data_IF_072511875422
#
_entry.id   IF_072511875422
#
_cell.length_a   1.000
_cell.length_b   1.000
_cell.length_c   1.000
_cell.angle_alpha   90.00
_cell.angle_beta   90.00
_cell.angle_gamma   90.00
#
_symmetry.space_group_name_H-M   'P 1'
#
loop_
_entity.id
_entity.type
_entity.pdbx_description
1 polymer ?
#
# COMPACT_ATOMS: atom_id res chain seq x y z
N UNK A 1 45.09 -21.64 21.42
CA UNK A 1 45.00 -22.66 20.03
C UNK A 1 43.34 -22.98 20.12
N UNK A 2 42.43 -22.71 19.47
CA UNK A 2 43.21 -22.64 17.87
C UNK A 2 42.58 -21.05 17.28
N UNK A 3 43.93 -19.97 17.17
CA UNK A 3 43.41 -18.81 16.03
C UNK A 3 44.26 -19.15 15.19
N UNK A 4 44.19 -19.79 14.13
CA UNK A 4 44.34 -19.37 12.52
C UNK A 4 43.75 -20.51 11.46
N UNK A 5 43.13 -19.76 10.57
CA UNK A 5 42.70 -19.95 9.11
C UNK A 5 41.60 -19.38 8.77
N UNK A 6 42.21 -18.21 8.00
CA UNK A 6 41.24 -17.94 6.63
C UNK A 6 41.41 -16.21 6.37
N UNK A 7 43.46 -15.97 6.48
CA UNK A 7 43.67 -14.61 5.97
C UNK A 7 44.51 -14.54 5.00
N UNK A 8 44.34 -15.54 3.66
CA UNK A 8 44.98 -15.43 2.70
C UNK A 8 44.43 -16.38 1.50
N UNK A 9 43.40 -15.04 0.84
CA UNK A 9 42.97 -14.98 -0.36
C UNK A 9 42.16 -14.36 -1.18
N UNK A 10 43.15 -13.28 -0.65
CA UNK A 10 42.58 -12.19 -1.75
C UNK A 10 43.42 -10.50 -2.10
N UNK A 11 44.64 -10.88 -2.01
CA UNK A 11 45.11 -9.34 -2.26
C UNK A 11 45.40 -9.63 -4.10
N UNK A 12 45.39 -8.51 -4.35
CA UNK A 12 45.09 -8.47 -5.84
C UNK A 12 46.56 -8.28 -6.79
N UNK A 13 46.72 -9.62 -7.74
CA UNK A 13 48.22 -9.47 -7.91
C UNK A 13 47.70 -8.90 -9.70
N UNK A 14 48.82 -7.45 -9.17
CA UNK A 14 49.06 -6.84 -10.52
C UNK A 14 50.31 -7.65 -11.75
N UNK A 15 49.11 -8.19 -12.56
CA UNK A 15 49.73 -8.86 -13.60
C UNK A 15 50.68 -7.92 -14.70
N UNK A 16 52.31 -8.15 -14.61
CA UNK A 16 52.99 -7.44 -15.59
C UNK A 16 52.73 -7.36 -17.18
N UNK A 17 53.59 -6.36 -16.99
CA UNK A 17 53.88 -5.70 -18.68
C UNK A 17 54.48 -7.06 -19.48
N UNK A 18 53.88 -7.01 -20.74
CA UNK A 18 54.46 -8.15 -22.14
C UNK A 18 53.92 -7.90 -23.16
N UNK A 19 54.11 -6.88 -24.16
CA UNK A 19 54.78 -7.58 -25.97
C UNK A 19 53.19 -7.52 -26.49
N UNK A 20 52.94 -6.99 -27.55
CA UNK A 20 53.05 -6.94 -29.15
C UNK A 20 52.19 -7.95 -29.69
N UNK A 21 50.98 -7.56 -29.90
CA UNK A 21 50.74 -8.04 -31.48
C UNK A 21 49.48 -8.33 -32.00
N UNK A 22 48.60 -7.05 -32.42
CA UNK A 22 47.55 -6.79 -33.40
C UNK A 22 46.38 -8.02 -33.26
N UNK A 23 45.44 -7.41 -33.31
CA UNK A 23 43.93 -7.02 -34.60
C UNK A 23 42.85 -6.94 -33.83
N UNK A 24 42.23 -6.06 -34.68
CA UNK A 24 41.11 -5.40 -34.64
C UNK A 24 39.85 -6.03 -34.96
N UNK A 25 38.92 -5.82 -33.31
CA UNK A 25 37.55 -5.52 -33.19
C UNK A 25 36.98 -4.93 -32.88
N UNK A 26 36.18 -4.37 -33.17
CA UNK A 26 35.09 -3.10 -32.49
C UNK A 26 34.36 -3.88 -31.36
N UNK A 27 34.59 -4.26 -30.63
CA UNK A 27 34.38 -4.47 -28.78
C UNK A 27 34.59 -2.76 -28.08
N UNK A 28 33.01 -2.16 -27.79
CA UNK A 28 33.19 -1.22 -26.94
C UNK A 28 33.71 -2.14 -25.19
N UNK A 29 35.45 -1.99 -25.29
CA UNK A 29 36.18 -2.57 -24.46
C UNK A 29 35.11 -1.71 -23.01
N UNK A 30 34.28 -2.55 -22.04
CA UNK A 30 33.86 -1.72 -21.12
C UNK A 30 35.05 -1.43 -20.20
N UNK A 31 35.03 -0.18 -20.05
CA UNK A 31 36.45 0.37 -19.25
C UNK A 31 36.25 0.04 -17.77
N UNK A 32 37.10 -1.37 -17.40
CA UNK A 32 37.23 -1.55 -16.34
C UNK A 32 36.74 -0.96 -14.84
N UNK A 33 37.63 0.26 -15.58
CA UNK A 33 37.97 1.75 -14.81
C UNK A 33 36.28 2.84 -14.66
N UNK A 34 35.17 2.60 -15.64
CA UNK A 34 34.11 3.09 -15.68
C UNK A 34 33.07 3.20 -14.23
N UNK A 35 33.31 4.37 -13.73
CA UNK A 35 32.73 4.38 -12.33
C UNK A 35 31.04 3.79 -12.26
N UNK A 36 30.44 3.50 -13.20
CA UNK A 36 29.56 3.14 -13.07
C UNK A 36 29.62 1.48 -12.71
N UNK A 37 30.52 0.85 -13.04
CA UNK A 37 30.80 -0.89 -13.66
C UNK A 37 31.07 -0.69 -12.06
N UNK A 38 32.39 0.18 -11.46
CA UNK A 38 32.68 -0.32 -10.36
C UNK A 38 32.01 0.05 -8.95
N UNK A 39 30.99 1.12 -9.71
CA UNK A 39 29.71 1.35 -8.24
C UNK A 39 28.49 0.05 -8.51
N UNK A 40 28.53 -0.63 -9.58
CA UNK A 40 27.53 -2.16 -10.18
C UNK A 40 28.06 -3.29 -9.12
N UNK A 41 29.74 -3.12 -8.82
CA UNK A 41 30.22 -3.79 -8.85
C UNK A 41 30.39 -3.95 -7.10
N UNK A 42 30.43 -2.45 -6.08
CA UNK A 42 30.20 -2.16 -4.77
C UNK A 42 29.96 -3.22 -3.73
N UNK A 43 30.16 -3.73 -2.98
CA UNK A 43 29.85 -5.05 -2.22
C UNK A 43 28.38 -4.55 -1.35
N UNK A 44 27.34 -5.47 -1.84
CA UNK A 44 26.32 -4.87 -1.31
C UNK A 44 25.89 -5.86 0.27
N UNK A 45 26.72 -6.31 1.01
CA UNK A 45 26.79 -6.72 2.52
C UNK A 45 26.45 -6.08 3.53
N UNK A 46 26.30 -4.97 3.18
CA UNK A 46 25.90 -3.63 4.05
C UNK A 46 24.39 -4.23 4.55
N UNK A 47 24.05 -4.91 3.22
CA UNK A 47 22.44 -5.38 3.37
C UNK A 47 20.96 -3.79 3.65
N UNK A 48 19.99 -4.01 2.74
CA UNK A 48 18.92 -3.50 2.64
C UNK A 48 19.29 -1.76 2.32
N UNK A 49 20.56 -1.67 2.35
CA UNK A 49 20.83 0.06 1.78
C UNK A 49 20.78 0.61 0.54
N UNK A 50 19.69 1.72 0.72
CA UNK A 50 19.00 2.16 -0.64
C UNK A 50 20.32 2.96 -1.84
N UNK A 51 21.85 2.46 -1.07
CA UNK A 51 22.91 3.59 -1.65
C UNK A 51 23.04 3.26 -3.22
N UNK A 52 22.54 2.36 -3.97
CA UNK A 52 23.23 2.23 -4.96
C UNK A 52 22.53 3.21 -5.85
N UNK A 53 20.97 3.29 -6.00
CA UNK A 53 19.67 3.65 -6.73
C UNK A 53 20.19 5.36 -6.57
N UNK A 54 20.50 5.66 -5.38
CA UNK A 54 20.36 7.10 -5.30
C UNK A 54 21.24 7.62 -5.70
N UNK A 55 22.54 6.96 -6.38
CA UNK A 55 23.64 7.14 -7.37
C UNK A 55 22.99 7.96 -8.90
N UNK A 56 23.04 9.28 -8.99
CA UNK A 56 22.81 10.25 -10.35
C UNK A 56 23.45 10.23 -11.22
N UNK A 57 24.61 9.01 -11.63
CA UNK A 57 25.43 8.40 -12.43
C UNK A 57 24.57 7.24 -12.71
N UNK A 58 24.29 6.23 -12.17
CA UNK A 58 23.06 5.28 -12.59
C UNK A 58 21.47 5.11 -12.72
N UNK A 59 21.06 6.78 -12.08
CA UNK A 59 20.23 6.84 -13.08
C UNK A 59 20.15 7.38 -14.21
N UNK A 60 21.10 8.22 -14.81
CA UNK A 60 21.30 8.98 -15.66
C UNK A 60 21.84 7.69 -16.91
N UNK A 61 22.54 6.69 -16.43
CA UNK A 61 22.58 5.43 -17.55
C UNK A 61 21.96 4.43 -17.54
N UNK A 62 20.29 4.57 -16.38
CA UNK A 62 19.02 3.90 -17.00
C UNK A 62 18.28 4.55 -17.33
N UNK A 63 18.29 6.16 -17.47
CA UNK A 63 17.77 7.03 -18.53
C UNK A 63 18.18 7.07 -19.65
N UNK A 64 19.72 6.56 -19.99
CA UNK A 64 19.84 6.86 -21.76
C UNK A 64 19.40 5.21 -22.15
N UNK A 65 19.07 4.05 -21.18
CA UNK A 65 19.08 2.89 -22.16
C UNK A 65 17.63 2.92 -21.66
N UNK A 66 16.74 3.91 -20.79
CA UNK A 66 15.29 3.89 -20.99
C UNK A 66 14.60 4.39 -23.02
N UNK A 67 15.86 5.28 -23.25
CA UNK A 67 15.44 6.22 -23.98
C UNK A 67 16.16 5.85 -25.31
N UNK A 68 17.49 4.90 -25.62
CA UNK A 68 17.78 4.65 -26.39
C UNK A 68 17.47 3.51 -27.26
N UNK A 69 17.63 2.92 -28.67
CA UNK A 69 17.32 1.55 -29.00
C UNK A 69 17.66 0.39 -28.33
N UNK A 70 16.57 -0.60 -27.59
CA UNK A 70 16.66 -1.72 -27.15
C UNK A 70 17.33 -2.76 -28.00
N UNK A 71 18.47 -3.99 -27.40
CA UNK A 71 18.88 -4.90 -27.47
C UNK A 71 17.46 -5.51 -27.66
N UNK A 72 18.21 -6.70 -28.11
CA UNK A 72 16.68 -7.50 -27.95
C UNK A 72 17.24 -8.47 -27.15
N UNK A 73 18.42 -8.98 -26.58
CA UNK A 73 18.85 -9.15 -24.89
C UNK A 73 17.81 -8.51 -23.83
N UNK A 74 17.91 -7.37 -23.76
CA UNK A 74 17.23 -6.42 -22.95
C UNK A 74 15.84 -6.53 -23.05
N UNK A 75 14.96 -6.56 -24.07
CA UNK A 75 13.43 -6.66 -24.78
C UNK A 75 13.09 -8.57 -24.31
N UNK A 76 13.75 -9.59 -24.16
CA UNK A 76 14.01 -10.64 -23.56
C UNK A 76 13.87 -10.69 -21.80
N UNK A 77 14.81 -10.11 -21.37
CA UNK A 77 15.01 -9.94 -20.10
C UNK A 77 13.61 -9.54 -19.60
N UNK A 78 13.46 -8.26 -19.97
CA UNK A 78 12.36 -7.36 -19.73
C UNK A 78 10.92 -8.07 -19.53
N UNK A 79 10.60 -9.07 -20.24
CA UNK A 79 9.40 -10.06 -20.81
C UNK A 79 9.77 -11.18 -19.19
N UNK A 80 11.12 -11.31 -18.87
CA UNK A 80 11.53 -12.56 -17.76
C UNK A 80 11.11 -11.99 -16.53
N UNK A 81 10.83 -10.76 -16.30
CA UNK A 81 11.38 -9.87 -15.12
C UNK A 81 9.98 -9.98 -14.05
N UNK A 82 8.86 -9.97 -14.64
CA UNK A 82 7.89 -10.23 -14.00
C UNK A 82 7.39 -11.63 -13.03
N UNK A 83 8.37 -12.60 -14.16
CA UNK A 83 7.90 -14.16 -13.62
C UNK A 83 8.87 -14.06 -12.40
N UNK A 84 10.00 -13.63 -12.58
CA UNK A 84 11.37 -13.31 -11.33
C UNK A 84 10.72 -12.63 -10.16
N UNK A 85 10.30 -11.46 -10.14
CA UNK A 85 9.70 -10.89 -9.31
C UNK A 85 8.45 -11.68 -8.43
N UNK A 86 7.94 -12.74 -9.31
CA UNK A 86 6.52 -13.13 -8.90
C UNK A 86 7.19 -14.56 -7.93
N UNK A 87 8.22 -14.84 -8.57
CA UNK A 87 8.68 -16.08 -7.67
C UNK A 87 9.54 -15.52 -6.30
N UNK A 88 10.42 -14.22 -6.76
CA UNK A 88 11.02 -13.78 -5.49
C UNK A 88 9.74 -13.58 -4.11
N UNK A 89 8.78 -12.68 -4.61
CA UNK A 89 7.70 -11.78 -4.10
C UNK A 89 7.21 -13.45 -3.35
N UNK A 90 6.59 -14.90 -3.66
CA UNK A 90 6.44 -15.97 -3.41
C UNK A 90 6.88 -16.16 -2.28
N UNK A 91 8.45 -16.30 -2.78
CA UNK A 91 9.25 -16.71 -1.46
C UNK A 91 9.70 -15.77 -0.27
N UNK A 92 9.71 -14.66 -0.65
CA UNK A 92 9.71 -13.84 0.44
C UNK A 92 8.57 -13.50 1.39
N UNK A 93 7.54 -13.95 0.69
CA UNK A 93 6.37 -13.97 1.72
C UNK A 93 6.00 -14.74 2.43
N UNK A 94 6.23 -16.09 2.03
CA UNK A 94 6.63 -17.50 2.56
C UNK A 94 7.24 -17.30 3.97
N UNK A 95 8.97 -17.28 3.43
CA UNK A 95 10.03 -17.66 4.33
C UNK A 95 10.85 -16.74 4.77
N UNK A 96 10.58 -15.17 4.56
CA UNK A 96 11.73 -14.40 4.85
C UNK A 96 10.90 -13.96 6.50
N UNK A 97 11.53 -13.35 7.35
CA UNK A 97 11.31 -12.92 8.70
C UNK A 97 10.32 -11.45 8.45
N UNK A 98 9.59 -11.10 9.53
CA UNK A 98 9.08 -10.03 9.22
C UNK A 98 9.61 -8.71 9.49
N UNK A 99 10.87 -9.03 10.24
CA UNK A 99 11.37 -7.21 9.96
C UNK A 99 11.99 -7.23 8.51
N UNK A 100 12.81 -8.26 7.68
CA UNK A 100 13.31 -7.82 6.32
C UNK A 100 12.29 -7.47 5.72
N UNK A 101 10.74 -8.32 5.74
CA UNK A 101 9.54 -7.92 4.98
C UNK A 101 9.09 -6.39 5.36
N UNK A 102 9.24 -5.74 6.41
CA UNK A 102 9.09 -4.68 7.49
C UNK A 102 9.52 -3.56 6.69
N UNK A 103 11.45 -3.84 6.59
CA UNK A 103 12.54 -2.97 6.08
C UNK A 103 11.81 -3.13 4.53
N UNK A 104 11.57 -3.81 3.16
CA UNK A 104 11.65 -3.95 2.30
C UNK A 104 10.19 -3.10 1.58
N UNK A 105 9.26 -3.03 2.34
CA UNK A 105 7.95 -2.34 2.09
C UNK A 105 8.71 -0.32 1.39
N UNK A 106 8.78 -0.14 2.34
CA UNK A 106 9.23 1.17 1.84
C UNK A 106 10.16 1.37 0.62
N UNK A 107 11.25 0.44 0.02
CA UNK A 107 11.91 0.21 -0.39
C UNK A 107 11.41 -0.06 -1.85
N UNK A 108 10.51 -1.05 -1.88
CA UNK A 108 9.29 -1.21 -2.74
C UNK A 108 8.20 0.37 -3.24
N UNK A 109 8.09 0.78 -2.18
CA UNK A 109 7.06 2.19 -2.35
C UNK A 109 8.22 3.76 -3.02
N UNK A 110 9.24 3.34 -2.83
CA UNK A 110 10.01 3.98 -3.46
C UNK A 110 10.40 3.89 -4.63
N UNK A 111 10.62 2.55 -4.65
CA UNK A 111 11.22 1.86 -6.77
C UNK A 111 9.65 2.22 -7.43
N UNK A 112 8.67 2.45 -6.76
CA UNK A 112 7.51 2.53 -7.50
C UNK A 112 7.27 3.80 -8.14
N UNK A 113 8.08 4.88 -7.57
CA UNK A 113 8.29 6.45 -8.39
C UNK A 113 8.78 6.27 -9.37
N UNK A 114 10.07 5.39 -9.19
CA UNK A 114 11.73 5.77 -9.88
C UNK A 114 11.44 4.25 -11.36
N UNK A 115 10.33 4.01 -11.51
CA UNK A 115 10.79 3.23 -12.62
C UNK A 115 10.30 3.76 -14.51
N UNK A 116 11.27 3.20 -14.82
CA UNK A 116 11.68 3.73 -16.45
C UNK A 116 10.25 4.71 -16.59
N UNK A 117 10.55 6.10 -16.85
CA UNK A 117 10.23 7.20 -17.78
C UNK A 117 9.05 7.07 -18.89
N UNK A 118 7.54 7.65 -18.80
CA UNK A 118 6.69 7.66 -19.75
C UNK A 118 7.24 8.26 -21.07
N UNK A 119 7.71 7.71 -21.83
CA UNK A 119 8.18 8.09 -23.23
C UNK A 119 7.57 6.62 -24.08
N UNK A 120 6.11 7.35 -24.17
CA UNK A 120 4.64 6.84 -24.92
C UNK A 120 5.20 6.27 -26.23
N UNK A 121 5.84 5.61 -26.24
CA UNK A 121 6.47 4.88 -28.05
C UNK A 121 6.36 3.54 -28.42
N UNK A 122 5.78 2.63 -27.06
CA UNK A 122 5.58 1.69 -27.53
C UNK A 122 4.31 0.66 -26.32
N UNK A 123 3.29 0.08 -27.00
CA UNK A 123 2.36 -0.75 -26.19
C UNK A 123 3.25 -1.63 -25.37
N UNK A 124 4.00 -2.30 -25.53
CA UNK A 124 4.87 -3.64 -24.75
C UNK A 124 5.59 -2.99 -23.21
N UNK A 125 5.88 -1.53 -23.56
CA UNK A 125 6.86 -0.90 -22.24
C UNK A 125 5.57 -0.46 -21.38
N UNK A 126 4.26 0.11 -21.58
CA UNK A 126 3.38 0.24 -20.64
C UNK A 126 2.93 -0.74 -19.85
N UNK A 127 3.03 -1.64 -20.59
CA UNK A 127 2.42 -3.11 -20.11
C UNK A 127 2.89 -3.93 -19.29
N UNK A 128 4.39 -3.93 -19.88
CA UNK A 128 5.32 -4.65 -18.69
C UNK A 128 5.13 -3.45 -17.16
N UNK A 129 5.51 -2.44 -17.64
CA UNK A 129 5.78 -1.16 -16.38
C UNK A 129 4.35 -1.43 -15.10
N UNK A 130 2.85 -1.45 -16.32
CA UNK A 130 1.63 -1.95 -15.29
C UNK A 130 1.91 -3.36 -14.69
N UNK A 131 2.62 -4.04 -15.00
CA UNK A 131 2.43 -5.75 -14.69
C UNK A 131 3.44 -5.55 -13.41
N UNK A 132 4.75 -4.69 -13.57
CA UNK A 132 5.38 -5.29 -12.40
C UNK A 132 5.03 -4.28 -11.21
N UNK A 133 4.53 -2.62 -11.47
CA UNK A 133 3.81 -2.41 -10.47
C UNK A 133 2.58 -2.63 -9.78
N UNK A 134 1.63 -3.78 -10.72
CA UNK A 134 0.36 -4.68 -9.89
C UNK A 134 1.39 -5.10 -8.90
N UNK A 135 2.54 -6.25 -9.53
CA UNK A 135 3.28 -7.46 -8.67
C UNK A 135 4.00 -6.57 -6.99
N UNK A 136 4.05 -5.43 -7.08
CA UNK A 136 4.51 -4.85 -6.13
C UNK A 136 3.82 -4.45 -5.10
N UNK A 137 2.72 -3.99 -5.70
CA UNK A 137 1.06 -3.50 -4.94
C UNK A 137 0.73 -4.69 -4.21
N UNK A 138 0.49 -5.82 -5.23
CA UNK A 138 -0.10 -7.13 -4.77
C UNK A 138 1.13 -8.07 -3.52
N UNK A 139 2.18 -7.17 -3.93
CA UNK A 139 3.24 -7.90 -2.62
C UNK A 139 3.07 -7.12 -1.04
N UNK A 140 2.80 -6.08 -1.60
CA UNK A 140 2.70 -5.06 -0.06
C UNK A 140 1.74 -5.48 0.45
N UNK A 141 0.50 -5.54 -0.30
CA UNK A 141 -0.58 -5.29 0.05
C UNK A 141 -0.85 -7.20 1.58
N UNK A 142 -0.24 -8.30 -0.05
CA UNK A 142 0.22 -9.49 1.01
C UNK A 142 0.83 -9.11 1.99
N UNK A 143 1.78 -8.75 2.57
CA UNK A 143 2.29 -8.36 3.90
C UNK A 143 1.84 -7.77 4.19
N UNK A 144 1.25 -6.81 4.21
CA UNK A 144 0.06 -6.06 4.97
C UNK A 144 -1.04 -6.99 5.72
N UNK A 145 -1.17 -7.87 4.70
CA UNK A 145 -2.44 -9.21 5.11
C UNK A 145 -1.86 -10.03 5.96
N UNK A 146 -0.25 -10.33 5.75
CA UNK A 146 0.91 -11.47 7.15
C UNK A 146 0.57 -10.71 8.02
N UNK A 147 1.54 -9.45 8.21
CA UNK A 147 1.43 -8.93 9.19
C UNK A 147 0.88 -7.36 9.49
N UNK A 148 -0.18 -7.07 9.72
CA UNK A 148 -1.58 -6.09 9.98
C UNK A 148 -0.13 -4.89 10.70
N UNK A 149 0.21 -5.09 11.63
CA UNK A 149 1.32 -4.08 12.23
C UNK A 149 2.74 -3.50 11.92
N UNK A 150 2.85 -4.07 10.57
CA UNK A 150 3.63 -2.84 9.38
C UNK A 150 3.21 -1.94 9.31
N UNK A 151 2.03 -1.52 9.02
CA UNK A 151 1.06 -0.32 8.71
C UNK A 151 1.19 0.28 9.81
N UNK A 152 1.45 0.12 10.88
CA UNK A 152 1.72 1.19 12.40
C UNK A 152 3.28 1.33 12.45
N UNK A 153 4.05 0.44 12.01
CA UNK A 153 5.38 0.28 12.43
C UNK A 153 6.07 1.65 10.45
N UNK A 154 5.67 1.34 9.70
CA UNK A 154 5.22 2.12 8.20
C UNK A 154 4.35 3.68 8.61
N UNK A 155 4.10 3.62 9.39
CA UNK A 155 3.18 5.44 9.15
C UNK A 155 3.65 6.27 8.78
N UNK A 156 4.90 6.67 8.98
CA UNK A 156 5.99 7.88 8.73
C UNK A 156 6.03 7.29 6.49
N UNK A 157 6.56 6.74 6.18
CA UNK A 157 6.76 6.16 4.91
C UNK A 157 5.21 6.40 4.23
N UNK A 158 4.48 5.54 5.04
CA UNK A 158 2.57 5.39 4.31
C UNK A 158 2.48 6.56 4.11
N UNK A 159 2.23 8.03 5.26
CA UNK A 159 2.32 9.16 5.15
C UNK A 159 2.87 10.09 4.32
N UNK A 160 3.94 9.94 4.06
CA UNK A 160 4.86 10.97 3.04
C UNK A 160 4.37 10.58 1.32
N UNK A 161 4.36 8.77 1.27
CA UNK A 161 3.49 8.67 0.33
C UNK A 161 2.01 8.78 -0.29
N UNK A 162 1.19 9.11 0.81
CA UNK A 162 -0.35 9.69 0.63
C UNK A 162 -0.22 11.30 0.19
N UNK A 163 0.83 12.10 1.15
CA UNK A 163 1.02 13.32 0.27
C UNK A 163 1.22 13.56 -1.15
N UNK A 164 2.12 12.69 -1.72
CA UNK A 164 2.42 12.76 -3.03
C UNK A 164 1.57 12.00 -4.09
N UNK A 165 0.29 11.76 -3.76
CA UNK A 165 -0.94 11.55 -4.37
C UNK A 165 -1.10 12.49 -5.65
N UNK A 166 -0.91 13.61 -6.02
CA UNK A 166 -1.48 14.42 -5.99
C UNK A 166 -0.93 14.34 -7.97
N UNK A 167 0.86 14.21 -7.64
CA UNK A 167 1.76 14.09 -8.69
C UNK A 167 1.29 13.55 -9.83
N UNK A 168 1.55 12.53 -9.49
CA UNK A 168 1.57 11.40 -10.88
C UNK A 168 0.29 9.97 -10.59
N UNK A 169 -0.47 9.79 -11.27
CA UNK A 169 -1.26 8.38 -11.87
C UNK A 169 -0.61 7.15 -11.09
N UNK A 170 0.92 6.75 -11.25
CA UNK A 170 1.21 5.75 -10.56
C UNK A 170 1.16 6.23 -8.89
N UNK A 171 2.04 7.17 -8.61
CA UNK A 171 1.68 7.30 -6.76
C UNK A 171 0.49 7.34 -6.54
N UNK A 172 -0.69 8.01 -7.19
CA UNK A 172 -1.99 7.67 -6.79
C UNK A 172 -2.23 6.48 -6.75
N UNK A 173 -2.02 5.77 -7.84
CA UNK A 173 -2.29 4.31 -7.97
C UNK A 173 -2.16 3.07 -6.33
N UNK A 174 -1.17 3.53 -6.10
CA UNK A 174 -0.25 3.34 -4.76
C UNK A 174 -0.75 3.82 -3.42
N UNK A 175 -1.20 5.50 -3.33
CA UNK A 175 -2.03 5.84 -2.05
C UNK A 175 -3.01 5.21 -2.02
N UNK A 176 -4.15 4.96 -3.33
CA UNK A 176 -5.38 4.14 -3.35
C UNK A 176 -5.21 2.59 -2.36
N UNK A 177 -3.59 2.11 -2.65
CA UNK A 177 -3.56 0.65 -1.85
C UNK A 177 -3.44 1.02 -0.47
N UNK A 178 -2.89 1.98 -0.16
CA UNK A 178 -2.30 2.12 1.16
C UNK A 178 -3.53 2.89 1.64
N UNK A 179 -4.38 3.66 1.41
CA UNK A 179 -5.74 4.21 2.06
C UNK A 179 -6.41 2.91 2.34
N UNK A 180 -6.78 2.08 1.28
CA UNK A 180 -7.45 1.09 1.69
C UNK A 180 -6.98 0.06 2.83
N UNK A 181 -5.46 -0.14 2.71
CA UNK A 181 -4.94 -1.27 3.94
C UNK A 181 -5.03 -0.25 5.10
N UNK A 182 -4.76 0.81 5.49
CA UNK A 182 -5.23 1.67 6.37
C UNK A 182 -6.72 1.19 7.03
N UNK A 183 -7.45 1.81 6.16
CA UNK A 183 -8.70 1.23 6.83
C UNK A 183 -9.22 -0.16 7.30
N UNK A 184 -8.80 -1.16 5.82
CA UNK A 184 -8.85 -2.50 6.32
C UNK A 184 -8.03 -3.35 7.12
N UNK A 185 -7.07 -2.36 8.00
CA UNK A 185 -6.08 -3.32 9.28
C UNK A 185 -6.29 -2.50 9.90
N UNK A 186 -7.34 -1.27 10.41
CA UNK A 186 -7.30 -0.36 11.42
C UNK A 186 -6.00 0.00 11.44
N UNK A 187 -5.14 0.34 10.64
CA UNK A 187 -4.21 1.48 11.26
C UNK A 187 -2.62 0.34 11.82
N UNK A 188 -3.03 -0.77 11.64
CA UNK A 188 -1.97 -1.86 12.58
C UNK A 188 -2.60 -2.16 13.04
N UNK A 189 -3.75 -2.61 13.70
CA UNK A 189 -4.51 -2.95 15.01
C UNK A 189 -5.00 -2.34 15.91
N UNK A 190 -5.57 -3.12 16.70
CA UNK A 190 -5.97 -2.39 18.38
C UNK A 190 -4.98 -1.52 19.12
N UNK A 191 -3.66 -2.69 19.26
CA UNK A 191 -2.66 -2.03 20.11
C UNK A 191 -1.94 -0.44 19.33
N UNK A 192 -1.98 -0.26 18.14
CA UNK A 192 -1.72 0.61 17.32
C UNK A 192 -2.23 1.65 17.54
N UNK A 193 -3.09 2.65 18.58
CA UNK A 193 -3.91 3.54 18.76
C UNK A 193 -3.36 4.92 18.42
N UNK A 194 -2.31 5.17 18.60
CA UNK A 194 -1.22 6.16 18.86
C UNK A 194 -1.28 6.32 16.68
N UNK A 195 -0.48 5.47 15.96
CA UNK A 195 0.00 5.15 14.90
C UNK A 195 -1.64 5.62 14.13
N UNK A 196 -2.82 4.70 14.41
CA UNK A 196 -4.25 5.19 14.10
C UNK A 196 -4.26 6.63 14.07
N UNK A 197 -4.15 7.10 15.27
CA UNK A 197 -4.82 8.49 15.20
C UNK A 197 -4.13 9.17 13.95
N UNK A 198 -2.46 9.28 13.82
CA UNK A 198 -1.31 9.72 12.89
C UNK A 198 -1.82 10.07 11.70
N UNK A 199 -1.94 8.24 11.23
CA UNK A 199 -3.26 8.09 9.76
C UNK A 199 -3.94 8.39 9.66
N UNK A 200 -4.74 8.43 10.88
CA UNK A 200 -6.37 9.59 10.65
C UNK A 200 -6.30 11.04 10.56
N UNK A 201 -5.17 11.51 11.06
CA UNK A 201 -4.95 13.36 10.64
C UNK A 201 -4.13 13.30 9.67
N UNK A 202 -3.67 12.37 8.51
CA UNK A 202 -3.01 12.51 7.69
C UNK A 202 -4.59 12.27 6.71
N UNK A 203 -5.09 11.49 6.48
CA UNK A 203 -6.22 11.30 5.60
C UNK A 203 -7.77 12.30 5.97
N UNK A 204 -7.49 12.71 7.33
CA UNK A 204 -8.59 13.68 7.28
C UNK A 204 -7.95 15.44 6.59
N UNK A 205 -6.57 15.45 6.86
CA UNK A 205 -5.82 16.75 6.37
C UNK A 205 -5.81 16.70 4.51
N UNK A 206 -5.95 15.40 4.22
CA UNK A 206 -6.03 15.26 2.31
C UNK A 206 -7.63 15.37 2.34
N UNK A 207 -8.72 15.00 3.08
CA UNK A 207 -10.27 15.28 2.69
C UNK A 207 -10.32 17.13 2.52
N UNK A 208 -9.85 17.71 3.38
CA UNK A 208 -9.74 18.98 3.82
C UNK A 208 -8.98 19.84 3.11
N UNK A 209 -7.85 19.72 1.93
CA UNK A 209 -7.24 20.50 1.21
C UNK A 209 -8.01 20.33 -0.17
N UNK A 210 -8.76 18.74 -0.51
CA UNK A 210 -9.58 18.75 -1.44
C UNK A 210 -10.75 19.55 -1.83
N UNK A 211 -11.34 19.32 -0.19
CA UNK A 211 -12.41 20.16 0.07
C UNK A 211 -12.41 21.90 -0.38
N UNK A 212 -10.74 22.64 0.06
CA UNK A 212 -10.37 23.81 0.26
C UNK A 212 -10.08 24.10 -1.33
N UNK A 213 -9.40 23.31 -2.36
CA UNK A 213 -9.02 23.31 -3.51
C UNK A 213 -10.47 23.65 -4.36
N UNK A 214 -11.68 22.92 -4.18
CA UNK A 214 -12.57 22.93 -5.37
C UNK A 214 -13.70 24.34 -4.19
N UNK A 215 -13.62 24.79 -3.39
CA UNK A 215 -13.81 26.53 -3.47
C UNK A 215 -12.86 27.65 -3.80
N UNK A 216 -11.88 27.25 -3.71
CA UNK A 216 -10.62 28.37 -4.63
C UNK A 216 -10.86 28.37 -5.93
N UNK A 217 -11.81 27.63 -6.31
CA UNK A 217 -11.61 27.78 -8.12
C UNK A 217 -10.45 27.83 -8.63
N UNK A 218 -9.27 27.37 -7.73
CA UNK A 218 -7.77 27.53 -8.25
C UNK A 218 -7.40 26.48 -9.50
N UNK A 219 -9.13 25.44 -9.47
CA UNK A 219 -8.28 24.39 -10.63
C UNK A 219 -9.10 24.76 -11.74
N UNK A 220 -8.46 25.65 -12.59
CA UNK A 220 -8.57 26.59 -13.83
C UNK A 220 -9.79 25.16 -14.62
N UNK A 221 -10.88 25.10 -15.20
CA UNK A 221 -12.27 24.89 -16.08
C UNK A 221 -11.40 24.66 -17.14
N UNK A 222 -10.63 24.40 -17.79
CA UNK A 222 -10.06 23.97 -18.73
C UNK A 222 -9.57 23.02 -19.01
N UNK A 223 -11.14 21.72 -19.08
CA UNK A 223 -10.54 20.72 -20.10
C UNK A 223 -10.07 19.18 -19.40
N UNK A 224 -10.19 19.10 -18.08
CA UNK A 224 -9.65 17.58 -17.54
C UNK A 224 -10.60 16.66 -16.88
N UNK A 225 -12.02 16.09 -17.65
CA UNK A 225 -13.41 15.49 -16.67
C UNK A 225 -12.35 13.84 -16.28
N UNK A 226 -11.22 13.57 -16.55
CA UNK A 226 -10.57 12.32 -16.45
C UNK A 226 -9.25 12.67 -14.87
N UNK A 227 -9.37 14.32 -15.09
CA UNK A 227 -8.31 14.43 -13.63
C UNK A 227 -9.07 14.59 -12.23
N UNK A 228 -10.38 15.19 -12.58
CA UNK A 228 -11.98 15.21 -11.58
C UNK A 228 -11.90 13.93 -11.33
N UNK A 229 -12.57 12.80 -12.16
CA UNK A 229 -13.02 11.26 -11.60
C UNK A 229 -11.81 10.83 -10.67
N UNK A 230 -10.59 10.89 -11.52
CA UNK A 230 -9.49 10.05 -10.68
C UNK A 230 -9.31 11.15 -9.31
N UNK A 231 -9.33 12.15 -9.30
CA UNK A 231 -9.34 13.00 -7.74
C UNK A 231 -10.52 12.23 -6.85
N UNK A 232 -11.63 11.89 -7.10
CA UNK A 232 -13.00 11.63 -6.70
C UNK A 232 -12.74 10.16 -6.07
N UNK A 233 -12.34 9.57 -7.11
CA UNK A 233 -12.16 7.93 -7.03
C UNK A 233 -11.07 7.74 -5.47
N UNK A 234 -9.91 8.54 -5.02
CA UNK A 234 -8.93 8.69 -4.23
C UNK A 234 -9.87 9.17 -3.25
N UNK A 235 -10.79 10.16 -3.19
CA UNK A 235 -11.66 10.97 -1.79
C UNK A 235 -12.60 9.49 -1.63
N UNK A 236 -13.17 8.48 -2.59
CA UNK A 236 -13.87 7.87 -1.92
C UNK A 236 -13.39 6.91 -1.28
N UNK A 237 -11.81 6.29 -1.22
CA UNK A 237 -11.07 5.65 -0.68
C UNK A 237 -10.98 6.41 0.45
N UNK A 238 -10.25 7.61 0.67
CA UNK A 238 -9.93 8.57 2.11
C UNK A 238 -11.26 8.22 2.85
N UNK A 239 -12.34 8.39 2.64
CA UNK A 239 -13.60 8.56 2.95
C UNK A 239 -14.01 7.34 3.63
N UNK A 240 -14.09 6.38 2.89
CA UNK A 240 -14.10 4.97 3.13
C UNK A 240 -12.73 4.24 4.54
N UNK A 241 -11.60 4.61 4.02
CA UNK A 241 -10.30 5.04 5.40
C UNK A 241 -11.15 5.42 6.57
N UNK A 242 -10.93 6.39 6.45
CA UNK A 242 -12.07 7.51 7.92
C UNK A 242 -12.98 6.30 8.62
N UNK A 243 -13.78 6.13 7.64
CA UNK A 243 -15.01 5.18 8.41
C UNK A 243 -14.40 4.10 9.04
N UNK A 244 -13.90 3.44 8.01
CA UNK A 244 -13.16 2.21 8.65
C UNK A 244 -12.37 2.04 10.15
N UNK A 245 -11.48 3.13 9.61
CA UNK A 245 -10.64 3.22 10.95
C UNK A 245 -11.34 4.10 12.28
N UNK A 246 -12.33 4.78 12.11
CA UNK A 246 -13.21 4.99 12.61
C UNK A 246 -13.97 3.77 13.75
N UNK A 247 -14.45 3.12 12.76
CA UNK A 247 -15.62 2.08 13.53
C UNK A 247 -14.32 1.11 13.80
N UNK A 248 -13.13 1.20 13.91
CA UNK A 248 -12.04 0.23 14.44
C UNK A 248 -11.81 0.77 15.63
N UNK A 249 -11.36 2.26 15.63
CA UNK A 249 -10.94 3.02 16.95
C UNK A 249 -12.09 3.36 17.38
N UNK A 250 -13.24 3.01 18.54
CA UNK A 250 -14.16 4.29 18.40
C UNK A 250 -13.33 5.51 18.95
N UNK A 251 -12.54 5.72 19.76
CA UNK A 251 -11.77 7.43 20.12
C UNK A 251 -12.08 8.24 19.12
N UNK A 252 -11.73 8.08 17.38
CA UNK A 252 -11.82 8.31 16.28
C UNK A 252 -13.14 9.20 15.62
N UNK A 253 -14.31 8.20 16.21
CA UNK A 253 -15.35 8.37 15.82
C UNK A 253 -16.39 9.77 15.84
N UNK A 254 -16.40 10.40 17.19
CA UNK A 254 -16.61 11.96 16.94
C UNK A 254 -15.79 12.50 15.17
N UNK A 255 -14.91 12.71 15.59
CA UNK A 255 -14.10 13.32 14.60
C UNK A 255 -14.22 12.80 13.14
N UNK A 256 -14.47 11.07 13.10
CA UNK A 256 -14.81 10.97 11.62
C UNK A 256 -16.26 11.56 11.17
N UNK A 257 -17.03 11.56 12.34
CA UNK A 257 -18.80 12.47 12.06
C UNK A 257 -18.28 13.70 11.55
N UNK A 258 -17.20 14.74 12.30
CA UNK A 258 -17.12 15.63 11.59
C UNK A 258 -16.47 15.61 10.58
N UNK A 259 -15.66 14.85 10.01
CA UNK A 259 -15.16 14.94 8.94
C UNK A 259 -16.40 14.85 7.65
N UNK A 260 -16.46 13.61 7.75
CA UNK A 260 -17.46 12.82 6.98
C UNK A 260 -19.12 14.58 6.59
N UNK A 261 -19.35 14.56 7.68
CA UNK A 261 -20.34 15.80 7.61
C UNK A 261 -19.57 17.30 7.23
N UNK A 262 -18.64 17.64 7.09
CA UNK A 262 -18.15 18.54 6.17
C UNK A 262 -17.44 18.18 4.65
N UNK A 263 -17.69 16.78 4.69
CA UNK A 263 -17.56 16.07 2.65
C UNK A 263 -19.05 16.91 2.53
N UNK A 264 -20.09 16.29 3.22
CA UNK A 264 -21.67 16.43 2.93
C UNK A 264 -22.06 17.63 2.87
N UNK A 265 -21.94 18.63 3.79
CA UNK A 265 -22.13 20.03 3.81
C UNK A 265 -21.41 20.72 2.97
N UNK A 266 -20.07 20.14 1.85
CA UNK A 266 -19.34 21.08 1.21
C UNK A 266 -20.03 21.22 -0.20
N UNK A 267 -21.03 20.27 -0.74
CA UNK A 267 -21.84 20.45 -1.63
C UNK A 267 -20.94 20.38 -3.51
N UNK A 268 -19.70 20.49 -3.49
CA UNK A 268 -19.18 20.68 -4.47
C UNK A 268 -17.74 19.75 -4.42
N UNK A 269 -18.02 18.74 -3.34
CA UNK A 269 -17.63 16.84 -3.75
C UNK A 269 -18.50 16.09 -5.10
N UNK A 270 -17.86 15.54 -5.44
CA UNK A 270 -18.63 14.43 -6.84
C UNK A 270 -19.63 13.78 -5.83
N UNK A 271 -20.62 13.85 -6.53
CA UNK A 271 -21.83 12.68 -6.07
C UNK A 271 -21.55 11.44 -5.57
N UNK A 272 -20.53 10.46 -6.04
CA UNK A 272 -20.21 9.59 -5.79
C UNK A 272 -19.72 9.24 -4.26
N UNK A 273 -18.41 10.39 -3.80
CA UNK A 273 -18.23 10.82 -2.54
C UNK A 273 -18.72 11.69 -1.88
N UNK A 274 -19.98 12.43 -2.12
CA UNK A 274 -20.88 12.82 -1.66
C UNK A 274 -21.82 11.42 -0.61
N UNK A 275 -21.95 10.82 -1.50
CA UNK A 275 -23.57 9.41 -1.55
C UNK A 275 -22.61 8.87 -0.47
N UNK A 276 -21.15 8.32 -0.69
CA UNK A 276 -20.09 7.77 0.28
C UNK A 276 -20.21 7.89 1.69
N UNK A 277 -19.90 9.58 1.81
CA UNK A 277 -19.68 10.21 2.93
C UNK A 277 -21.08 10.28 3.94
N UNK A 278 -22.31 10.34 3.00
CA UNK A 278 -23.71 10.66 3.70
C UNK A 278 -23.87 9.02 3.67
N UNK A 279 -23.97 7.87 3.58
CA UNK A 279 -24.30 6.88 3.89
C UNK A 279 -23.24 6.20 4.94
N UNK A 280 -22.02 6.47 4.94
CA UNK A 280 -21.64 6.79 6.16
C UNK A 280 -21.20 7.07 7.17
N UNK A 281 -22.27 8.12 7.32
CA UNK A 281 -22.53 8.76 8.37
C UNK A 281 -23.45 8.46 9.06
N UNK A 282 -24.64 8.25 8.12
CA UNK A 282 -26.14 7.09 8.46
C UNK A 282 -25.41 6.04 9.51
N UNK A 283 -24.72 5.07 8.71
CA UNK A 283 -24.13 3.93 9.31
C UNK A 283 -23.80 3.89 10.76
N UNK A 284 -22.90 5.30 11.24
CA UNK A 284 -21.89 5.70 12.03
C UNK A 284 -22.79 5.76 13.31
N UNK A 285 -24.27 6.34 13.03
CA UNK A 285 -25.61 6.05 14.42
C UNK A 285 -25.62 4.70 14.87
N UNK A 286 -25.20 3.58 14.12
CA UNK A 286 -25.58 2.20 14.30
C UNK A 286 -24.11 1.57 14.85
N UNK A 287 -23.78 1.71 15.59
CA UNK A 287 -22.75 0.73 15.76
C UNK A 287 -22.46 -0.85 15.64
N UNK A 288 -23.04 -1.24 15.59
CA UNK A 288 -23.26 -2.92 15.19
C UNK A 288 -23.34 -3.04 14.08
N UNK A 289 -24.32 -2.53 13.12
CA UNK A 289 -24.40 -2.86 11.87
C UNK A 289 -22.89 -1.97 11.32
N UNK A 290 -22.56 -0.81 11.93
CA UNK A 290 -21.48 0.17 11.22
C UNK A 290 -20.04 -0.93 11.38
N UNK A 291 -19.82 -1.79 12.26
CA UNK A 291 -18.94 -3.01 12.47
C UNK A 291 -19.21 -4.25 11.78
N UNK A 292 -20.40 -4.53 11.54
CA UNK A 292 -20.85 -5.87 10.96
C UNK A 292 -20.75 -5.21 9.06
N UNK A 293 -21.21 -4.19 8.90
CA UNK A 293 -20.50 -3.50 7.41
C UNK A 293 -19.01 -3.23 7.10
N UNK A 294 -18.41 -2.56 7.92
CA UNK A 294 -17.24 -1.59 7.78
C UNK A 294 -15.79 -2.36 8.86
N UNK A 295 -16.25 -3.00 9.60
CA UNK A 295 -15.52 -3.94 10.84
C UNK A 295 -14.41 -4.56 9.34
N UNK A 296 -13.39 -5.41 10.08
CA UNK A 296 -12.23 -5.78 9.69
C UNK A 296 -12.71 -7.65 9.07
N UNK A 297 -12.16 -7.38 7.90
CA UNK A 297 -12.94 -8.72 7.08
C UNK A 297 -12.28 -10.14 7.99
N UNK A 298 -11.44 -10.32 8.97
CA UNK A 298 -10.92 -11.25 9.51
C UNK A 298 -12.05 -11.27 10.57
N UNK A 299 -11.94 -12.52 11.38
CA UNK A 299 -12.89 -13.31 12.02
C UNK A 299 -12.16 -12.15 13.57
N UNK A 300 -12.33 -11.16 13.93
CA UNK A 300 -12.73 -10.85 15.26
C UNK A 300 -13.14 -11.48 15.95
N UNK A 301 -12.37 -11.96 17.14
CA UNK A 301 -12.64 -12.47 18.10
C UNK A 301 -13.76 -11.66 19.45
N UNK A 302 -13.37 -9.99 18.83
CA UNK A 302 -14.52 -9.14 19.47
C UNK A 302 -15.75 -9.00 18.10
N UNK A 303 -16.44 -10.07 19.00
CA UNK A 303 -18.32 -9.29 18.60
C UNK A 303 -18.64 -8.42 19.28
N UNK A 304 -19.34 -7.23 18.56
CA UNK A 304 -20.28 -6.22 19.35
C UNK A 304 -21.72 -6.57 19.12
N UNK A 305 -22.33 -6.51 20.62
CA UNK A 305 -23.62 -6.31 20.37
C UNK A 305 -24.60 -6.14 19.04
N UNK A 306 -24.91 -6.79 18.50
CA UNK A 306 -25.82 -6.04 16.87
C UNK A 306 -25.06 -6.53 15.85
N UNK A 307 -23.03 -6.85 15.81
CA UNK A 307 -23.38 -7.35 14.66
C UNK A 307 -23.81 -8.71 13.97
N UNK A 308 -23.69 -8.44 12.67
CA UNK A 308 -23.99 -9.65 11.99
C UNK A 308 -22.82 -10.27 11.35
N UNK A 309 -22.49 -11.94 11.27
CA UNK A 309 -21.83 -12.20 10.10
C UNK A 309 -22.33 -12.56 8.55
N UNK A 310 -21.49 -11.56 8.01
CA UNK A 310 -22.15 -12.35 6.61
C UNK A 310 -21.82 -13.23 5.97
N UNK A 311 -20.74 -13.96 6.83
CA UNK A 311 -19.63 -14.78 6.07
C UNK A 311 -20.01 -16.09 5.76
N UNK A 312 -21.34 -16.32 7.24
CA UNK A 312 -22.19 -17.46 7.31
C UNK A 312 -23.07 -17.32 6.75
N UNK A 313 -23.68 -16.76 5.86
CA UNK A 313 -25.01 -16.80 4.93
C UNK A 313 -26.06 -16.30 5.53
N UNK A 314 -25.91 -15.34 6.81
CA UNK A 314 -26.99 -13.84 7.59
C UNK A 314 -27.57 -15.76 8.02
N UNK A 315 -27.20 -16.26 8.30
CA UNK A 315 -28.19 -17.74 9.31
C UNK A 315 -27.69 -17.70 11.07
N UNK A 316 -26.79 -16.27 11.13
CA UNK A 316 -26.68 -16.31 12.45
C UNK A 316 -26.23 -14.32 12.54
N UNK A 317 -27.56 -14.17 14.15
CA UNK A 317 -27.09 -12.79 14.06
C UNK A 317 -26.84 -12.79 15.43
N UNK A 318 -25.52 -12.46 16.01
CA UNK A 318 -25.00 -11.95 17.39
C UNK A 318 -26.05 -11.14 17.60
N UNK A 319 -27.21 -10.97 18.57
CA UNK A 319 -27.51 -10.46 19.61
C UNK A 319 -27.31 -10.28 21.16
N UNK A 320 -26.72 -9.60 21.59
CA UNK A 320 -26.34 -9.35 23.37
C UNK A 320 -27.81 -8.82 23.52
N UNK A 321 -28.77 -9.72 23.94
CA UNK A 321 -30.01 -9.42 24.66
C UNK A 321 -29.38 -8.78 26.00
N UNK A 322 -30.04 -7.67 26.32
CA UNK A 322 -30.07 -7.62 27.68
C UNK A 322 -30.59 -8.66 28.80
N UNK A 323 -29.85 -9.51 29.83
CA UNK A 323 -31.02 -10.57 30.76
C UNK A 323 -31.77 -10.08 31.25
N UNK A 324 -32.15 -8.53 31.12
CA UNK A 324 -33.35 -8.02 32.12
C UNK A 324 -34.92 -8.28 30.73
N UNK A 325 -34.59 -8.01 28.97
CA UNK A 325 -35.54 -8.40 28.65
C UNK A 325 -36.16 -9.44 28.34
N UNK A 326 -35.12 -10.23 28.87
CA UNK A 326 -35.79 -12.41 29.20
C UNK A 326 -36.14 -12.49 30.41
N UNK A 327 -37.43 -12.19 30.50
CA UNK A 327 -38.31 -12.90 31.17
C UNK A 327 -37.49 -14.01 32.24
N UNK A 328 -36.83 -14.13 33.27
CA UNK A 328 -36.40 -15.06 33.96
C UNK A 328 -36.45 -16.78 33.21
N UNK A 329 -36.05 -16.95 31.85
CA UNK A 329 -36.03 -18.27 31.51
C UNK A 329 -34.29 -18.75 31.68
N UNK A 330 -34.53 -19.42 33.17
CA UNK A 330 -33.32 -19.97 33.43
C UNK A 330 -32.87 -20.93 32.32
N UNK A 331 -31.22 -21.17 31.74
CA UNK A 331 -30.61 -21.85 31.30
C UNK A 331 -29.25 -21.25 31.02
N UNK A 332 -28.36 -22.33 30.47
CA UNK A 332 -26.80 -21.73 30.31
C UNK A 332 -27.00 -20.71 28.94
N UNK A 333 -25.75 -20.29 28.88
CA UNK A 333 -25.76 -19.44 28.09
C UNK A 333 -25.73 -19.04 26.77
N UNK A 334 -26.17 -20.52 25.87
CA UNK A 334 -26.24 -20.59 24.86
C UNK A 334 -27.24 -21.04 23.88
N UNK A 335 -28.38 -20.34 24.26
CA UNK A 335 -29.47 -20.25 23.77
C UNK A 335 -28.99 -20.00 21.99
N UNK A 336 -29.27 -20.55 21.11
CA UNK A 336 -29.28 -20.51 19.67
C UNK A 336 -30.88 -19.84 18.90
N UNK A 337 -30.78 -18.44 19.12
CA UNK A 337 -31.99 -17.80 19.28
C UNK A 337 -32.70 -17.49 17.99
N UNK A 338 -33.88 -18.09 17.64
CA UNK A 338 -34.06 -18.12 16.28
C UNK A 338 -35.20 -16.94 15.98
N UNK A 339 -35.08 -15.72 14.53
CA UNK A 339 -36.00 -14.86 14.34
C UNK A 339 -37.48 -15.23 15.02
N UNK A 340 -37.72 -15.97 14.69
CA UNK A 340 -39.33 -16.41 15.41
C UNK A 340 -39.70 -15.92 16.65
N UNK A 341 -38.50 -16.25 17.82
CA UNK A 341 -38.52 -16.08 18.95
C UNK A 341 -38.57 -14.71 19.59
N UNK A 342 -38.42 -13.74 18.29
CA UNK A 342 -38.06 -12.18 18.70
C UNK A 342 -39.09 -11.47 18.09
N UNK A 343 -40.32 -12.17 17.06
CA UNK A 343 -41.17 -11.29 16.30
C UNK A 343 -42.45 -12.16 17.09
N UNK A 344 -43.32 -11.55 17.31
CA UNK A 344 -45.07 -12.06 17.84
C UNK A 344 -45.12 -12.55 16.53
N UNK A 345 -45.55 -13.69 16.82
CA UNK A 345 -46.59 -15.22 15.86
C UNK A 345 -47.90 -14.08 16.20
N UNK A 346 -48.59 -13.54 14.76
CA UNK A 346 -49.67 -12.90 15.24
C UNK A 346 -51.26 -14.14 15.28
#
# INVERSE_FOLDING_TARGET
>A
MLLALMDEAYTGSTIGDGGDDSESEDNNTIDVADPLFLELLKDENDGLAERHRASPTLNAALQAAASGPRSERMKQTLKIAPRLLDVYFSVTLRDANDSLICALIPLLMTRNSTMFPDKIFSHERYCLRTQIRRRLLEFVLAAFQRSPNFIALLKKPIIDRLGEAYDDVAKRELALQLCWAIGEYGGGGESHKEAARELFESLELLVYENLSSSRLGLRQESGNGSRRTTQSRLLCFVVTAIAKLATYHRELLPRARVALGKVVKSRISDARVWRRAHDYLGLMNEPGICWSVLGPSRVSEKRFPGTVNWSEGGQKMVAHIPFHILSEQGGPPFHDFAFSDIIPKN
#
